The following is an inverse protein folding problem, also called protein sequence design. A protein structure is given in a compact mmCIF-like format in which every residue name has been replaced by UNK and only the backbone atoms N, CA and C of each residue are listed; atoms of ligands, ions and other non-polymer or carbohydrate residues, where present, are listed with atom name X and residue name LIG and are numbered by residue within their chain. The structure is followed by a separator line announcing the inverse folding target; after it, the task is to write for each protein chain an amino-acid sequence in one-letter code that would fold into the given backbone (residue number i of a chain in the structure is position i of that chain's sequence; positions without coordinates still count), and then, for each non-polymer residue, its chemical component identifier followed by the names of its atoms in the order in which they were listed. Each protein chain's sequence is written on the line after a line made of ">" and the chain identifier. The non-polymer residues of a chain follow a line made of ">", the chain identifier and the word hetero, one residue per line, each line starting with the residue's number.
data_IF_569651799131
#
_entry.id   IF_569651799131
#
_cell.length_a   1.000
_cell.length_b   1.000
_cell.length_c   1.000
_cell.angle_alpha   90.00
_cell.angle_beta   90.00
_cell.angle_gamma   90.00
#
_symmetry.space_group_name_H-M   'P 1'
#
loop_
_entity.id
_entity.type
_entity.pdbx_description
1 polymer ?
#
# COMPACT_ATOMS: atom_id res chain seq x y z
N UNK A 1 15.72 6.08 9.53
CA UNK A 1 14.13 6.37 9.43
C UNK A 1 14.06 5.32 7.86
N UNK A 2 13.10 4.98 7.97
CA UNK A 2 12.28 4.40 6.33
C UNK A 2 11.28 5.26 6.13
N UNK A 3 11.12 5.66 4.79
CA UNK A 3 10.06 6.37 4.05
C UNK A 3 9.49 5.21 3.03
N UNK A 4 7.92 4.94 3.15
CA UNK A 4 7.14 3.73 2.49
C UNK A 4 6.24 4.50 1.55
N UNK A 5 6.14 3.96 0.91
CA UNK A 5 4.49 4.18 -0.19
C UNK A 5 4.06 2.71 -0.44
N UNK A 6 2.55 2.79 0.35
CA UNK A 6 1.88 1.58 -0.53
C UNK A 6 1.20 2.24 -1.44
N UNK A 7 0.88 0.98 -2.13
CA UNK A 7 -0.16 1.32 -3.34
C UNK A 7 -1.21 0.05 -3.69
N UNK A 8 -2.11 0.13 -3.37
CA UNK A 8 -3.00 -0.94 -3.53
C UNK A 8 -4.68 -0.33 -4.33
N UNK A 9 -5.26 -1.36 -4.60
CA UNK A 9 -6.55 -1.36 -5.52
C UNK A 9 -7.63 -0.75 -4.49
N UNK A 10 -8.03 0.61 -4.57
CA UNK A 10 -8.99 0.99 -3.81
C UNK A 10 -9.97 0.22 -3.31
N UNK A 11 -10.37 -1.09 -3.83
CA UNK A 11 -10.94 -2.31 -3.85
C UNK A 11 -10.84 -2.51 -2.04
N UNK A 12 -9.29 -2.99 -1.95
CA UNK A 12 -8.99 -3.47 -0.76
C UNK A 12 -8.34 -2.53 0.50
N UNK A 13 -9.48 -1.37 0.67
CA UNK A 13 -8.83 -0.02 1.14
C UNK A 13 -9.04 -0.80 2.69
N UNK A 14 -10.19 -1.31 2.84
CA UNK A 14 -10.96 -1.79 4.32
C UNK A 14 -9.65 -2.94 4.55
N UNK A 15 -9.14 -3.39 4.06
CA UNK A 15 -8.39 -4.85 4.14
C UNK A 15 -7.09 -4.11 4.82
N UNK A 16 -6.98 -3.14 3.86
CA UNK A 16 -5.26 -2.18 4.20
C UNK A 16 -5.21 -1.48 5.44
N UNK A 17 -5.98 -0.84 5.91
CA UNK A 17 -6.74 -0.34 7.31
C UNK A 17 -6.70 -0.85 8.43
N UNK A 18 -7.04 -2.43 8.29
CA UNK A 18 -7.02 -3.40 9.09
C UNK A 18 -5.89 -3.80 9.48
N UNK A 19 -4.87 -4.03 8.24
CA UNK A 19 -3.74 -4.21 8.43
C UNK A 19 -2.45 -3.35 9.17
N UNK A 20 -3.06 -2.19 9.10
CA UNK A 20 -1.96 -1.06 9.52
C UNK A 20 -2.58 -0.92 11.60
N UNK A 21 -4.08 -1.05 11.14
CA UNK A 21 -4.43 -1.00 12.59
C UNK A 21 -4.27 -2.49 13.76
N UNK A 22 -4.06 -3.58 13.01
CA UNK A 22 -3.67 -4.99 13.86
C UNK A 22 -1.65 -4.77 13.90
N UNK A 23 -1.26 -3.66 13.51
CA UNK A 23 0.30 -3.18 13.55
C UNK A 23 0.43 -2.07 14.35
N UNK A 24 -0.26 -1.77 14.91
CA UNK A 24 -0.08 -0.65 15.96
C UNK A 24 -0.02 0.68 15.06
N UNK A 25 -0.21 1.15 13.14
CA UNK A 25 0.23 2.51 12.82
C UNK A 25 -0.69 3.06 12.30
N UNK A 26 -0.92 3.96 13.23
CA UNK A 26 -2.17 4.96 12.75
C UNK A 26 -1.72 6.21 12.55
N UNK A 27 -0.77 6.20 12.26
CA UNK A 27 0.14 7.81 11.17
C UNK A 27 0.21 7.44 9.47
N UNK A 28 -0.36 7.87 8.83
CA UNK A 28 -0.56 7.77 7.30
C UNK A 28 -0.88 8.96 6.74
N UNK A 29 -0.36 9.15 5.32
CA UNK A 29 -0.91 10.07 4.48
C UNK A 29 -1.45 9.14 3.21
N UNK A 30 -2.81 9.36 2.67
CA UNK A 30 -3.22 8.89 1.84
C UNK A 30 -3.86 9.82 0.81
N UNK A 31 -3.08 9.31 -0.63
CA UNK A 31 -4.01 9.70 -1.82
C UNK A 31 -4.92 8.66 -1.91
N UNK A 32 -6.34 8.90 -2.34
CA UNK A 32 -7.34 8.11 -3.14
C UNK A 32 -7.19 8.63 -4.53
N UNK A 33 -7.89 7.56 -5.26
CA UNK A 33 -8.19 7.40 -6.76
C UNK A 33 -7.01 7.70 -7.97
N UNK A 34 -6.09 7.41 -6.82
CA UNK A 34 -5.05 7.70 -8.03
C UNK A 34 -4.99 6.57 -9.34
N UNK A 35 -4.56 7.19 -10.11
CA UNK A 35 -4.58 5.94 -11.63
C UNK A 35 -2.95 5.31 -11.49
N UNK A 36 -2.74 3.93 -11.78
CA UNK A 36 -2.00 3.34 -12.18
C UNK A 36 -1.99 2.58 -12.67
N UNK A 37 -0.38 2.13 -13.97
CA UNK A 37 -0.78 1.09 -14.63
C UNK A 37 1.16 0.33 -14.44
N UNK A 38 0.93 -0.89 -13.95
CA UNK A 38 1.87 -1.95 -13.84
C UNK A 38 2.31 -2.27 -15.48
N UNK A 39 3.76 -2.60 -15.40
CA UNK A 39 3.83 -3.27 -16.23
C UNK A 39 3.61 -4.70 -16.41
N UNK A 40 2.98 -4.92 -17.79
CA UNK A 40 2.06 -6.01 -18.05
C UNK A 40 0.77 -6.58 -17.19
N UNK A 41 0.11 -5.15 -16.36
CA UNK A 41 -0.85 -5.35 -15.57
C UNK A 41 -1.76 -4.67 -16.08
N UNK A 42 -3.13 -5.05 -15.54
CA UNK A 42 -4.42 -4.10 -15.90
C UNK A 42 -4.09 -2.85 -15.48
N UNK A 43 -4.62 -1.46 -16.30
CA UNK A 43 -4.81 -0.15 -15.70
C UNK A 43 -5.83 0.05 -14.86
N UNK A 44 -5.12 0.80 -13.95
CA UNK A 44 -6.44 1.20 -13.11
C UNK A 44 -6.20 2.89 -12.77
N UNK A 45 -7.25 3.03 -14.01
CA UNK A 45 -7.50 4.59 -14.56
C UNK A 45 -8.37 5.07 -14.26
N UNK A 46 -9.50 4.56 -13.33
CA UNK A 46 -10.79 5.12 -13.15
C UNK A 46 -11.78 4.93 -14.24
N UNK A 47 -11.70 4.36 -15.52
CA UNK A 47 -12.55 4.63 -17.01
C UNK A 47 -12.32 3.28 -17.02
N UNK A 48 -13.47 2.98 -18.19
CA UNK A 48 -13.69 1.61 -18.77
C UNK A 48 -14.33 0.61 -18.12
N UNK A 49 -14.17 -0.62 -18.71
CA UNK A 49 -14.94 -1.62 -17.72
C UNK A 49 -14.73 -2.11 -16.51
N UNK A 50 -13.09 -1.57 -15.75
CA UNK A 50 -12.75 -2.21 -14.82
C UNK A 50 -12.81 -0.54 -14.19
N UNK A 51 -13.33 -0.05 -13.64
CA UNK A 51 -13.48 1.43 -13.11
C UNK A 51 -12.66 1.35 -11.94
N UNK A 52 -11.39 1.09 -12.19
CA UNK A 52 -10.88 0.84 -10.82
C UNK A 52 -9.82 2.01 -10.78
N UNK A 53 -9.15 2.07 -9.60
CA UNK A 53 -7.85 3.28 -9.07
C UNK A 53 -7.37 3.20 -7.69
N UNK A 54 -6.03 3.43 -7.94
CA UNK A 54 -5.61 3.06 -6.45
C UNK A 54 -5.42 3.91 -5.58
N UNK A 55 -5.16 3.37 -4.32
CA UNK A 55 -4.74 4.25 -2.95
C UNK A 55 -3.69 4.75 -3.11
N UNK A 56 -2.69 5.66 -2.17
CA UNK A 56 -1.17 5.07 -1.92
C UNK A 56 -1.05 6.06 -0.82
N UNK A 57 -0.54 5.15 0.40
CA UNK A 57 -0.06 5.54 1.49
C UNK A 57 1.30 5.90 1.89
N UNK A 58 1.67 7.56 2.32
CA UNK A 58 2.65 7.51 2.77
C UNK A 58 3.08 7.25 4.05
N UNK A 59 4.29 6.58 4.45
CA UNK A 59 4.22 6.09 5.77
C UNK A 59 5.53 6.62 6.06
N UNK A 60 6.01 7.39 7.10
CA UNK A 60 7.60 7.71 7.64
C UNK A 60 7.78 6.31 8.80
N UNK A 61 9.16 5.83 9.18
CA UNK A 61 9.05 4.88 10.28
C UNK A 61 10.12 5.32 10.72
N UNK A 62 10.25 5.80 11.78
CA UNK A 62 11.39 5.93 12.79
C UNK A 62 11.81 4.83 13.14
N UNK A 63 11.51 3.86 13.51
CA UNK A 63 11.75 2.55 13.97
C UNK A 63 11.22 1.21 13.36
N UNK A 64 12.36 0.48 12.63
CA UNK A 64 12.06 -0.61 11.77
C UNK A 64 11.08 -1.64 12.41
N UNK A 65 11.09 -1.40 13.44
CA UNK A 65 10.05 -3.07 14.12
C UNK A 65 8.15 -2.70 13.66
N UNK A 66 7.57 -1.69 13.66
CA UNK A 66 6.62 -1.56 12.98
C UNK A 66 6.14 -2.00 11.55
N UNK A 67 7.44 -1.23 10.52
CA UNK A 67 7.68 -1.66 9.14
C UNK A 67 7.64 -3.18 9.31
N UNK A 68 8.48 -4.28 10.15
CA UNK A 68 8.56 -5.02 9.57
C UNK A 68 7.45 -6.12 9.92
N UNK A 69 6.52 -5.51 10.88
CA UNK A 69 5.49 -5.81 11.53
C UNK A 69 4.12 -6.04 10.16
N UNK A 70 4.40 -4.93 9.69
CA UNK A 70 3.36 -4.52 8.82
C UNK A 70 4.15 -5.12 7.13
N UNK A 71 4.84 -5.48 6.72
CA UNK A 71 5.69 -5.98 5.87
C UNK A 71 4.95 -7.30 5.89
N UNK A 72 5.63 -8.17 7.24
CA UNK A 72 4.86 -9.96 7.20
C UNK A 72 3.22 -9.61 7.21
N UNK A 73 2.44 -8.95 7.49
CA UNK A 73 0.85 -8.99 7.85
C UNK A 73 0.98 -8.73 6.29
N UNK A 74 1.25 -7.69 5.32
CA UNK A 74 1.17 -7.32 4.45
C UNK A 74 1.59 -8.69 3.45
N UNK A 75 2.61 -9.59 2.99
CA UNK A 75 2.67 -10.67 2.81
C UNK A 75 1.95 -11.54 3.14
N UNK A 76 1.16 -11.78 4.53
CA UNK A 76 0.09 -12.85 4.63
C UNK A 76 -1.36 -12.43 3.74
N UNK A 77 -1.67 -11.14 3.31
CA UNK A 77 -2.71 -10.71 2.98
C UNK A 77 -2.20 -10.87 1.50
N UNK A 78 -1.03 -10.91 1.27
CA UNK A 78 -0.94 -10.87 -0.28
C UNK A 78 -1.42 -12.33 -1.36
N UNK A 79 -0.89 -13.08 0.02
CA UNK A 79 -0.78 -14.59 0.07
C UNK A 79 -2.37 -14.99 -0.56
N UNK A 80 -3.14 -14.07 -0.50
CA UNK A 80 -4.65 -14.35 -0.39
C UNK A 80 -5.42 -13.97 -1.51
N UNK A 81 -4.76 -13.05 -2.19
CA UNK A 81 -4.90 -12.39 -3.31
C UNK A 81 -4.56 -12.66 -4.50
N UNK A 82 -5.22 -13.64 -5.78
CA UNK A 82 -5.41 -14.53 -6.81
C UNK A 82 -4.85 -13.91 -7.74
N UNK A 83 -4.99 -12.44 -8.19
CA UNK A 83 -4.78 -11.82 -9.22
C UNK A 83 -3.92 -10.94 -9.04
N UNK A 84 -2.20 -11.11 -8.99
CA UNK A 84 -1.08 -10.28 -9.19
C UNK A 84 -1.54 -9.23 -9.12
N UNK A 85 -1.75 -8.47 -10.11
CA UNK A 85 -2.21 -7.10 -10.45
C UNK A 85 -3.07 -6.59 -8.92
N UNK A 86 -3.50 -7.12 -7.84
CA UNK A 86 -3.96 -6.44 -6.88
C UNK A 86 -3.87 -6.67 -6.04
N UNK A 87 -2.17 -7.65 -5.55
CA UNK A 87 -1.65 -7.19 -4.29
C UNK A 87 -1.14 -5.91 -3.77
N UNK A 88 -0.91 -6.02 -2.96
CA UNK A 88 -0.94 -4.68 -1.80
C UNK A 88 0.87 -4.69 -1.74
N UNK A 89 1.38 -3.43 -2.73
CA UNK A 89 2.77 -3.13 -2.73
C UNK A 89 3.40 -2.50 -1.92
N UNK A 90 4.33 -2.51 -1.43
CA UNK A 90 5.06 -1.31 -0.48
C UNK A 90 6.41 -1.17 -0.81
N UNK A 91 6.65 0.19 -1.19
CA UNK A 91 7.97 0.61 -1.92
C UNK A 91 8.83 1.11 -0.37
N UNK A 92 10.05 0.86 0.16
CA UNK A 92 10.51 1.42 0.79
C UNK A 92 12.20 2.22 0.66
N UNK A 93 12.35 3.58 0.75
CA UNK A 93 13.48 3.63 1.00
C UNK A 93 13.82 4.71 2.24
N UNK A 94 15.37 4.87 2.11
CA UNK A 94 15.98 5.35 3.06
C UNK A 94 15.00 6.63 3.27
N UNK A 95 15.41 7.42 4.52
CA UNK A 95 14.77 8.74 4.92
C UNK A 95 15.69 9.66 5.43
N UNK A 96 16.58 10.42 5.25
CA UNK A 96 17.72 10.77 6.15
C UNK A 96 17.22 11.98 7.24
N UNK A 97 16.08 13.21 7.36
CA UNK A 97 15.05 13.41 7.62
C UNK A 97 13.91 13.92 7.43
N UNK A 98 13.39 14.57 8.35
CA UNK A 98 11.86 14.59 8.77
C UNK A 98 11.92 16.47 9.19
N UNK A 99 11.92 17.05 8.77
CA UNK A 99 11.37 18.57 9.00
C UNK A 99 10.31 18.98 10.04
#
# INVERSE_FOLDING_TARGET
>A
MKMTFIVYNDYYNSRVMQLLESTGIDYYTRWDKAQGKGRGTEPHLGAGSYASTNAVLMIAFKDESPLEKLIEAMNTANAEIKRPDDRIRLFQLPLERVV
#
